data_IF_906489076746
#
_entry.id   IF_906489076746
#
_cell.length_a   1.000
_cell.length_b   1.000
_cell.length_c   1.000
_cell.angle_alpha   90.00
_cell.angle_beta   90.00
_cell.angle_gamma   90.00
#
_symmetry.space_group_name_H-M   'P 1'
#
loop_
_entity.id
_entity.type
_entity.pdbx_description
1 polymer ?
#
# COMPACT_ATOMS: atom_id res chain seq x y z
N UNK A 1 15.02 -7.90 12.68
CA UNK A 1 14.85 -6.65 13.25
C UNK A 1 14.87 -6.04 12.63
N UNK A 2 13.51 -5.66 12.34
CA UNK A 2 13.44 -4.78 10.92
C UNK A 2 13.05 -3.08 12.25
N UNK A 3 13.72 -2.73 12.60
CA UNK A 3 13.86 -1.41 13.76
C UNK A 3 12.78 -1.15 13.96
N UNK A 4 12.32 -0.97 14.98
CA UNK A 4 11.53 0.06 15.82
C UNK A 4 11.73 1.42 15.55
N UNK A 5 12.67 1.70 14.90
CA UNK A 5 13.23 3.22 14.64
C UNK A 5 12.74 3.56 13.96
N UNK A 6 12.93 2.85 12.42
CA UNK A 6 12.48 3.06 11.01
C UNK A 6 10.70 3.27 11.28
N UNK A 7 9.93 2.47 11.49
CA UNK A 7 8.39 2.69 11.85
C UNK A 7 8.31 3.97 12.19
N UNK A 8 8.90 4.24 12.99
CA UNK A 8 9.11 5.81 14.05
C UNK A 8 9.43 6.82 13.30
N UNK A 9 10.58 6.47 12.66
CA UNK A 9 10.71 7.59 11.46
C UNK A 9 10.14 7.80 10.56
N UNK A 10 9.34 7.19 9.66
CA UNK A 10 8.23 6.66 8.67
C UNK A 10 6.97 7.76 9.02
N UNK A 11 6.43 7.17 10.72
CA UNK A 11 5.69 7.29 11.30
C UNK A 11 5.19 9.78 11.41
N UNK A 12 6.69 9.31 11.85
CA UNK A 12 6.89 10.69 12.44
C UNK A 12 6.82 11.51 10.75
N UNK A 13 7.79 11.39 9.70
CA UNK A 13 7.88 12.30 8.38
C UNK A 13 6.44 12.16 8.07
N UNK A 14 5.41 11.05 7.93
CA UNK A 14 3.99 11.46 7.98
C UNK A 14 3.05 12.10 8.69
N UNK A 15 3.22 12.23 10.06
CA UNK A 15 3.07 13.17 11.06
C UNK A 15 3.42 14.57 10.54
N UNK A 16 4.37 14.83 10.23
CA UNK A 16 5.13 16.25 10.17
C UNK A 16 4.41 16.81 8.63
N UNK A 17 4.27 16.06 7.31
CA UNK A 17 3.61 16.05 6.41
C UNK A 17 2.30 16.60 6.39
N UNK A 18 1.68 15.88 7.48
CA UNK A 18 0.01 16.23 7.97
C UNK A 18 -0.15 17.68 8.55
N UNK A 19 1.12 18.00 9.66
CA UNK A 19 1.38 19.39 9.99
C UNK A 19 1.45 20.59 9.18
N UNK A 20 2.15 20.23 8.32
CA UNK A 20 2.42 21.62 7.02
C UNK A 20 1.02 22.03 6.16
N UNK A 21 -0.39 21.72 6.84
CA UNK A 21 -1.58 21.76 5.74
C UNK A 21 -2.10 22.92 6.68
N UNK A 22 -1.48 23.72 7.80
CA UNK A 22 -2.54 24.15 8.87
C UNK A 22 -1.80 25.83 8.34
N UNK A 23 -1.05 26.16 7.63
CA UNK A 23 -0.66 27.59 7.60
C UNK A 23 -1.34 27.86 6.59
N UNK A 24 -2.37 28.51 6.51
CA UNK A 24 -2.97 29.61 6.03
C UNK A 24 -2.41 30.72 6.74
N UNK A 25 -1.67 31.56 5.70
CA UNK A 25 -1.38 32.65 5.20
C UNK A 25 -0.55 33.32 4.56
N UNK A 26 -0.58 33.55 3.35
CA UNK A 26 0.24 34.42 2.88
C UNK A 26 1.92 34.70 1.97
N UNK A 27 1.63 35.14 0.62
CA UNK A 27 2.73 35.55 -0.36
C UNK A 27 3.64 34.48 -0.72
N UNK A 28 3.13 34.42 -2.32
CA UNK A 28 4.08 33.82 -3.79
C UNK A 28 3.97 32.44 -3.83
N UNK A 29 3.07 32.36 -4.85
CA UNK A 29 2.49 31.14 -5.47
C UNK A 29 3.40 30.60 -6.92
N UNK A 30 4.07 29.75 -6.23
CA UNK A 30 4.81 29.23 -7.13
C UNK A 30 4.99 27.50 -6.21
N UNK A 31 4.39 26.76 -6.88
CA UNK A 31 4.37 25.08 -6.61
C UNK A 31 4.06 24.44 -5.33
N UNK A 32 3.58 24.40 -4.11
CA UNK A 32 3.59 23.53 -2.98
C UNK A 32 2.54 22.83 -2.98
N UNK A 33 0.82 23.09 -3.57
CA UNK A 33 0.14 22.14 -3.37
C UNK A 33 0.58 21.20 -4.71
N UNK A 34 1.43 20.86 -5.40
CA UNK A 34 1.97 19.72 -6.46
C UNK A 34 2.33 19.16 -5.77
N UNK A 35 3.50 19.41 -5.18
CA UNK A 35 4.68 18.38 -4.46
C UNK A 35 3.83 17.42 -3.80
N UNK A 36 3.36 17.84 -2.93
CA UNK A 36 2.48 16.17 -1.81
C UNK A 36 1.23 15.65 -2.70
N UNK A 37 1.05 15.80 -3.67
CA UNK A 37 0.23 15.09 -4.63
C UNK A 37 1.04 14.30 -5.56
N UNK A 38 2.05 15.15 -5.78
CA UNK A 38 2.79 14.19 -6.63
C UNK A 38 3.84 12.86 -5.57
N UNK A 39 3.80 12.93 -3.98
CA UNK A 39 4.68 12.34 -3.33
C UNK A 39 3.96 11.97 -3.04
N UNK A 40 2.85 11.79 -2.74
CA UNK A 40 1.31 11.26 -2.35
C UNK A 40 1.72 9.88 -3.69
N UNK A 41 1.46 10.13 -4.78
CA UNK A 41 1.36 9.30 -5.99
C UNK A 41 2.30 8.48 -6.33
N UNK A 42 3.25 9.22 -6.24
CA UNK A 42 4.82 8.31 -6.33
C UNK A 42 4.99 7.23 -5.21
N UNK A 43 4.68 7.86 -4.07
CA UNK A 43 4.80 6.95 -2.80
C UNK A 43 3.83 5.65 -2.74
N UNK A 44 2.58 5.87 -3.18
CA UNK A 44 1.78 4.99 -3.36
C UNK A 44 2.09 3.97 -4.97
N UNK A 45 2.91 4.27 -5.61
CA UNK A 45 3.24 3.70 -6.85
C UNK A 45 4.28 2.92 -6.51
N UNK A 46 5.22 3.24 -5.49
CA UNK A 46 6.27 2.74 -4.57
C UNK A 46 5.77 1.42 -4.11
N UNK A 47 4.71 1.48 -3.10
CA UNK A 47 4.34 0.68 -2.32
C UNK A 47 3.64 -0.18 -3.40
N UNK A 48 2.58 0.01 -4.55
CA UNK A 48 2.23 -0.99 -5.34
C UNK A 48 3.59 -1.82 -6.08
N UNK A 49 4.37 -1.33 -6.65
CA UNK A 49 5.54 -1.60 -7.31
C UNK A 49 6.30 -2.93 -6.20
N UNK A 50 6.46 -2.64 -5.06
CA UNK A 50 7.07 -3.78 -3.87
C UNK A 50 5.68 -4.71 -3.47
N UNK A 51 4.58 -4.31 -3.57
CA UNK A 51 3.61 -5.07 -3.35
C UNK A 51 3.53 -6.58 -4.52
N UNK A 52 3.85 -5.86 -5.89
CA UNK A 52 3.77 -7.00 -6.97
C UNK A 52 5.51 -7.86 -6.90
N UNK A 53 6.26 -6.64 -6.27
CA UNK A 53 7.69 -7.62 -6.01
C UNK A 53 7.14 -8.99 -5.00
N UNK A 54 6.36 -8.69 -3.99
CA UNK A 54 6.26 -9.75 -3.07
C UNK A 54 5.14 -10.37 -3.76
N UNK A 55 4.14 -10.30 -4.11
CA UNK A 55 3.01 -11.01 -5.10
C UNK A 55 4.15 -12.28 -6.10
N UNK A 56 4.86 -11.74 -6.74
CA UNK A 56 5.38 -12.70 -7.34
C UNK A 56 6.84 -13.72 -6.27
N UNK A 57 7.23 -12.88 -5.65
CA UNK A 57 8.00 -13.70 -4.75
C UNK A 57 6.88 -15.28 -3.64
N UNK A 58 5.66 -14.37 -3.53
CA UNK A 58 5.10 -15.92 -2.65
C UNK A 58 4.87 -16.66 -3.75
N UNK A 59 4.19 -16.02 -5.08
CA UNK A 59 3.64 -17.16 -5.79
C UNK A 59 4.95 -18.22 -6.52
N UNK A 60 5.60 -17.54 -6.72
CA UNK A 60 7.11 -18.12 -7.54
C UNK A 60 7.98 -18.93 -6.60
N UNK A 61 8.14 -18.31 -5.34
CA UNK A 61 9.44 -19.26 -4.27
C UNK A 61 8.57 -19.79 -3.32
N UNK A 62 7.57 -18.44 -2.33
CA UNK A 62 6.69 -19.24 -1.31
C UNK A 62 6.02 -20.34 -1.63
N UNK A 63 5.22 -20.66 -2.72
CA UNK A 63 4.15 -21.41 -2.56
C UNK A 63 4.73 -22.84 -2.99
N UNK A 64 6.02 -22.60 -4.60
CA UNK A 64 6.49 -24.03 -4.63
C UNK A 64 7.36 -24.16 -3.67
N UNK A 65 8.10 -23.67 -2.49
CA UNK A 65 8.61 -24.38 -1.28
C UNK A 65 8.02 -24.51 -0.54
N UNK A 66 6.26 -24.47 0.04
CA UNK A 66 5.60 -24.92 1.33
C UNK A 66 5.35 -25.92 0.02
N UNK A 67 4.92 -26.13 -1.06
CA UNK A 67 4.40 -27.52 -1.70
C UNK A 67 5.64 -28.26 -1.79
N UNK A 68 6.83 -28.19 -1.77
CA UNK A 68 7.76 -28.94 -1.98
C UNK A 68 7.78 -29.65 -0.22
N UNK A 69 8.07 -29.40 0.65
CA UNK A 69 8.02 -29.09 1.71
C UNK A 69 6.87 -30.07 2.79
N UNK A 70 5.86 -29.57 2.21
CA UNK A 70 4.41 -30.47 2.14
C UNK A 70 4.31 -31.72 0.94
N UNK A 71 4.74 -32.14 0.35
CA UNK A 71 4.99 -32.98 -0.79
C UNK A 71 6.47 -34.01 -0.26
N UNK A 72 7.02 -33.55 0.67
CA UNK A 72 7.59 -34.21 1.19
C UNK A 72 7.81 -34.65 2.67
N UNK A 73 6.63 -34.03 3.48
CA UNK A 73 6.09 -34.84 5.05
C UNK A 73 5.33 -36.12 4.92
N UNK A 74 5.69 -36.29 6.33
CA UNK A 74 4.88 -37.61 6.15
C UNK A 74 3.44 -36.98 6.67
N UNK A 75 2.66 -37.12 5.70
CA UNK A 75 1.49 -36.83 5.38
C UNK A 75 0.47 -38.01 6.11
N UNK A 76 1.19 -38.96 6.34
CA UNK A 76 0.31 -40.18 6.60
C UNK A 76 -0.37 -39.77 8.13
N UNK A 77 0.68 -38.38 9.10
CA UNK A 77 0.62 -38.24 10.12
C UNK A 77 -0.91 -37.14 9.87
N UNK A 78 -1.94 -37.09 10.72
CA UNK A 78 -3.05 -36.17 10.24
C UNK A 78 -3.01 -34.62 10.85
N UNK A 79 -1.69 -34.78 11.95
CA UNK A 79 -1.64 -33.37 12.18
C UNK A 79 -0.51 -32.74 10.90
N UNK A 80 0.14 -33.39 10.52
CA UNK A 80 1.55 -32.87 9.76
C UNK A 80 0.70 -32.67 8.18
N UNK A 81 -0.14 -33.14 7.86
CA UNK A 81 -1.48 -33.22 6.52
C UNK A 81 -1.90 -31.84 7.04
N UNK A 82 -2.97 -31.66 7.81
CA UNK A 82 -3.55 -30.17 8.71
C UNK A 82 -2.32 -29.10 8.09
N UNK A 83 -1.31 -29.21 8.65
CA UNK A 83 -0.18 -28.17 8.82
C UNK A 83 0.06 -27.61 7.33
N UNK A 84 -0.21 -28.48 6.76
CA UNK A 84 0.58 -28.55 5.50
C UNK A 84 -0.75 -28.44 4.79
N UNK A 85 -2.01 -28.48 5.04
CA UNK A 85 -3.40 -27.68 4.36
C UNK A 85 -3.06 -26.05 4.79
N UNK A 86 -3.25 -25.95 5.68
CA UNK A 86 -3.35 -24.44 6.43
C UNK A 86 -1.97 -24.14 6.01
N UNK A 87 -1.11 -24.07 5.73
CA UNK A 87 0.44 -23.18 5.22
C UNK A 87 0.26 -23.35 3.31
N UNK A 88 -0.45 -24.19 2.94
CA UNK A 88 -0.67 -24.39 1.32
C UNK A 88 -1.72 -23.63 1.11
N UNK A 89 -2.70 -23.61 1.39
CA UNK A 89 -4.05 -23.20 0.99
C UNK A 89 -4.92 -21.60 1.91
N UNK A 90 -4.34 -21.74 3.08
CA UNK A 90 -4.79 -20.14 4.64
C UNK A 90 -3.49 -19.27 4.49
N UNK A 91 -2.42 -19.67 4.24
CA UNK A 91 -1.41 -18.73 4.49
C UNK A 91 -0.83 -18.35 3.28
N UNK A 92 -0.86 -19.12 2.07
CA UNK A 92 -0.96 -18.25 0.70
C UNK A 92 -1.70 -17.62 0.08
N UNK A 93 -2.75 -18.10 0.45
CA UNK A 93 -4.12 -17.44 -0.36
C UNK A 93 -4.26 -15.59 1.12
N UNK A 94 -4.10 -16.53 2.45
CA UNK A 94 -3.91 -14.75 2.95
C UNK A 94 -3.04 -13.69 2.90
N UNK A 95 -1.91 -14.15 2.25
CA UNK A 95 -0.76 -12.77 1.74
C UNK A 95 -1.14 -12.35 0.71
N UNK A 96 -2.13 -13.81 -0.66
CA UNK A 96 -2.42 -12.77 -1.71
C UNK A 96 -3.56 -11.82 -1.60
N UNK A 97 -4.64 -11.97 -0.51
CA UNK A 97 -5.13 -11.34 -0.59
C UNK A 97 -5.12 -10.05 0.20
N UNK A 98 -4.36 -10.20 0.92
CA UNK A 98 -3.61 -8.83 1.75
C UNK A 98 -3.38 -7.95 0.60
N UNK A 99 -2.30 -8.36 -0.26
CA UNK A 99 -1.45 -7.77 -1.22
C UNK A 99 -2.73 -7.13 -2.01
N UNK A 100 -3.43 -8.40 -2.67
CA UNK A 100 -4.91 -7.49 -3.48
C UNK A 100 -5.53 -6.84 -2.86
N UNK A 101 -6.06 -6.55 -1.57
CA UNK A 101 -6.64 -5.94 -0.94
C UNK A 101 -5.98 -4.72 -0.88
N UNK A 102 -4.89 -4.61 -0.34
CA UNK A 102 -4.26 -3.15 0.05
C UNK A 102 -3.76 -2.76 -2.04
N UNK A 103 -3.29 -3.46 -2.90
CA UNK A 103 -3.41 -2.68 -4.31
C UNK A 103 -4.67 -2.55 -4.74
N UNK A 104 -5.91 -2.78 -4.25
CA UNK A 104 -7.32 -2.34 -4.53
C UNK A 104 -7.70 -0.95 -3.96
N UNK A 105 -7.12 -0.86 -2.40
CA UNK A 105 -7.40 0.18 -1.54
C UNK A 105 -6.67 1.58 -2.08
N UNK A 106 -5.37 1.38 -2.24
CA UNK A 106 -4.17 1.55 -2.56
C UNK A 106 -3.57 2.36 -3.57
N UNK A 107 -5.33 2.75 -4.50
CA UNK A 107 -4.84 3.11 -6.17
C UNK A 107 -4.62 4.50 -6.16
N UNK A 108 -3.37 4.93 -6.05
CA UNK A 108 -2.93 6.70 -6.37
C UNK A 108 -3.83 7.10 -6.99
N UNK A 109 -4.14 7.12 -7.83
CA UNK A 109 -4.95 8.01 -8.04
C UNK A 109 -6.32 8.60 -7.74
N UNK A 110 -7.45 7.21 -7.33
CA UNK A 110 -8.21 7.47 -6.04
C UNK A 110 -7.79 7.88 -4.19
N UNK A 111 -7.00 7.72 -4.18
CA UNK A 111 -6.63 7.39 -2.91
C UNK A 111 -5.69 9.55 -2.78
N UNK A 112 -4.95 9.62 -3.80
CA UNK A 112 -4.32 10.76 -3.29
C UNK A 112 -5.26 11.95 -3.56
N UNK A 113 -6.27 11.97 -4.29
CA UNK A 113 -7.72 12.75 -4.75
C UNK A 113 -8.13 13.40 -3.16
N UNK A 114 -8.10 12.33 -2.51
CA UNK A 114 -8.29 12.43 -0.55
C UNK A 114 -7.79 13.86 -0.21
N UNK A 115 -6.51 13.93 -0.76
CA UNK A 115 -5.29 15.01 -0.21
C UNK A 115 -6.14 16.30 -1.00
N UNK A 116 -6.59 17.50 -0.30
CA UNK A 116 -7.79 18.47 -0.50
C UNK A 116 -7.18 19.15 -1.48
N UNK A 117 -5.32 19.17 -1.88
CA UNK A 117 -4.68 19.57 -2.65
C UNK A 117 -4.88 19.29 -4.06
N UNK A 118 -5.22 18.14 -4.08
CA UNK A 118 -4.72 17.15 -5.53
C UNK A 118 -6.27 16.97 -6.08
N UNK A 119 -7.21 16.96 -5.41
CA UNK A 119 -8.43 16.76 -6.09
C UNK A 119 -9.05 18.49 -6.69
N UNK A 120 -8.33 18.80 -6.33
CA UNK A 120 -8.81 20.73 -7.25
C UNK A 120 -8.53 20.35 -8.95
N UNK A 121 -9.40 19.84 -9.93
CA UNK A 121 -9.51 20.45 -10.92
C UNK A 121 -9.84 21.93 -10.70
N UNK A 122 -8.64 22.95 -10.85
CA UNK A 122 -9.65 24.09 -11.10
C UNK A 122 -10.11 24.58 -12.23
N UNK A 123 -10.76 23.76 -12.87
CA UNK A 123 -11.66 24.40 -13.67
C UNK A 123 -12.50 25.39 -12.57
N UNK A 124 -12.11 26.58 -13.12
CA UNK A 124 -12.50 27.74 -12.75
C UNK A 124 -13.08 28.04 -14.28
N UNK A 125 -14.17 27.24 -14.07
CA UNK A 125 -15.57 27.55 -15.40
C UNK A 125 -16.64 26.69 -15.43
N UNK A 126 -17.08 26.32 -14.11
CA UNK A 126 -18.10 25.62 -13.64
C UNK A 126 -19.04 25.43 -12.92
N UNK A 127 -18.32 26.31 -11.82
CA UNK A 127 -19.65 26.94 -10.69
C UNK A 127 -20.64 27.95 -11.36
N UNK A 128 -21.24 27.45 -12.58
CA UNK A 128 -22.36 28.10 -12.92
C UNK A 128 -23.79 27.64 -12.47
N UNK A 129 -23.88 26.68 -11.76
CA UNK A 129 -25.30 26.09 -11.45
C UNK A 129 -25.02 25.56 -9.97
N UNK A 130 -26.46 25.71 -9.22
CA UNK A 130 -27.00 25.31 -8.14
C UNK A 130 -26.95 26.65 -7.09
N UNK A 131 -27.79 27.91 -7.53
CA UNK A 131 -28.32 28.60 -6.63
C UNK A 131 -30.08 28.58 -6.91
#
# INVERSE_FOLDING_TARGET
>A
MISSSYFSVIFLTLVSMALCQNSANSSNSQNPPNIVCQLCTSGLYLVQSQLLVLENEVKNNLKPFITNVCQSAPTGIPIVKALCDVLKDDLLDAILTLINGIREQADPNTVCKYIRNCGSDNNEDNKKYYL
#
